data_IF_827109852302
#
_entry.id   IF_827109852302
#
_cell.length_a   1.000
_cell.length_b   1.000
_cell.length_c   1.000
_cell.angle_alpha   90.00
_cell.angle_beta   90.00
_cell.angle_gamma   90.00
#
_symmetry.space_group_name_H-M   'P 1'
#
loop_
_entity.id
_entity.type
_entity.pdbx_description
1 polymer ?
#
# COMPACT_ATOMS: atom_id res chain seq x y z
N UNK A 1 10.16 -6.62 -18.31
CA UNK A 1 9.85 -6.35 -17.17
C UNK A 1 8.43 -6.34 -16.10
N UNK A 2 8.09 -7.28 -15.59
CA UNK A 2 6.45 -7.11 -15.19
C UNK A 2 6.97 -6.66 -13.62
N UNK A 3 6.19 -5.56 -13.83
CA UNK A 3 5.97 -4.51 -13.02
C UNK A 3 4.80 -5.42 -11.97
N UNK A 4 5.60 -5.79 -10.77
CA UNK A 4 4.66 -6.39 -9.53
C UNK A 4 3.41 -5.19 -9.56
N UNK A 5 2.35 -5.90 -9.09
CA UNK A 5 1.10 -4.86 -8.91
C UNK A 5 1.15 -4.76 -7.30
N UNK A 6 1.36 -3.18 -6.99
CA UNK A 6 1.34 -3.38 -5.46
C UNK A 6 0.05 -2.34 -5.64
N UNK A 7 -0.52 -2.29 -4.23
CA UNK A 7 -1.51 -1.43 -3.42
C UNK A 7 -0.50 -0.98 -1.98
N UNK A 8 -0.46 0.54 -2.05
CA UNK A 8 -0.37 1.13 -1.25
C UNK A 8 -1.27 1.55 0.06
N UNK A 9 -1.43 1.26 1.65
CA UNK A 9 -2.24 1.93 1.99
C UNK A 9 -1.75 2.85 3.70
N UNK A 10 -2.62 3.74 3.12
CA UNK A 10 -1.94 4.94 4.06
C UNK A 10 -2.76 4.72 5.45
N UNK A 11 -1.88 4.95 6.45
CA UNK A 11 -2.11 4.75 7.70
C UNK A 11 -2.43 5.79 8.08
N UNK A 12 -3.58 6.74 8.58
CA UNK A 12 -4.35 8.05 9.29
C UNK A 12 -3.88 7.86 10.98
N UNK A 13 -3.62 6.27 11.72
CA UNK A 13 -3.96 5.88 12.66
C UNK A 13 -5.23 5.21 12.96
N UNK A 14 -5.57 4.06 11.58
CA UNK A 14 -6.66 3.30 11.95
C UNK A 14 -6.17 2.27 12.22
N UNK A 15 -7.28 1.21 13.34
CA UNK A 15 -7.19 -0.06 13.63
C UNK A 15 -7.26 -0.71 12.96
N UNK A 16 -7.73 -0.37 11.48
CA UNK A 16 -8.24 -1.72 10.29
C UNK A 16 -6.81 -1.27 9.31
N UNK A 17 -6.20 -0.55 9.47
CA UNK A 17 -5.02 -0.68 8.35
C UNK A 17 -4.28 -1.86 7.75
N UNK A 18 -3.83 -2.51 8.97
CA UNK A 18 -3.19 -4.23 8.99
C UNK A 18 -4.28 -5.01 8.30
N UNK A 19 -5.49 -4.76 8.75
CA UNK A 19 -6.22 -6.02 7.87
C UNK A 19 -6.70 -5.48 6.65
N UNK A 20 -7.00 -3.91 6.22
CA UNK A 20 -6.84 -3.78 5.02
C UNK A 20 -5.72 -4.34 3.97
N UNK A 21 -4.89 -4.16 4.63
CA UNK A 21 -3.12 -4.74 4.18
C UNK A 21 -3.28 -6.36 4.18
N UNK A 22 -4.03 -7.36 4.69
CA UNK A 22 -4.50 -8.90 5.10
C UNK A 22 -5.19 -9.01 3.88
N UNK A 23 -6.45 -8.42 3.98
CA UNK A 23 -7.35 -8.78 2.91
C UNK A 23 -6.29 -8.49 1.50
N UNK A 24 -5.90 -7.17 0.97
CA UNK A 24 -5.27 -7.31 -0.44
C UNK A 24 -4.60 -8.46 -0.77
N UNK A 25 -3.23 -9.21 0.57
CA UNK A 25 -3.02 -10.21 0.68
C UNK A 25 -3.20 -11.20 0.25
N UNK A 26 -4.85 -11.31 0.89
CA UNK A 26 -5.96 -12.84 0.73
C UNK A 26 -6.16 -12.77 -0.85
N UNK A 27 -6.24 -11.73 -1.89
CA UNK A 27 -6.23 -11.92 -3.41
C UNK A 27 -5.05 -11.81 -4.00
N UNK A 28 -3.92 -12.29 -3.25
CA UNK A 28 -2.27 -12.54 -4.34
C UNK A 28 -1.98 -11.16 -4.34
N UNK A 29 -1.85 -10.16 -4.42
CA UNK A 29 -1.42 -8.48 -4.77
C UNK A 29 -0.60 -8.55 -3.08
N UNK A 30 0.58 -7.64 -3.94
CA UNK A 30 1.40 -7.13 -2.56
C UNK A 30 0.89 -5.59 -2.33
N UNK A 31 1.07 -5.73 -0.99
CA UNK A 31 0.28 -4.47 -0.50
C UNK A 31 1.66 -3.88 1.35
N UNK A 32 1.84 -2.64 0.84
CA UNK A 32 2.31 -1.84 1.87
C UNK A 32 1.59 -1.16 2.62
N UNK A 33 1.75 -1.16 4.06
CA UNK A 33 1.32 0.30 5.41
C UNK A 33 2.30 1.39 5.08
N UNK A 34 1.71 2.74 4.74
CA UNK A 34 2.92 3.58 4.95
C UNK A 34 2.20 4.72 6.16
N UNK A 35 2.71 5.39 6.85
CA UNK A 35 2.38 6.45 7.82
C UNK A 35 1.75 7.21 6.69
N UNK A 36 0.48 8.32 6.55
CA UNK A 36 -0.41 9.21 6.14
C UNK A 36 0.95 10.40 5.58
N UNK A 37 1.42 10.59 6.70
CA UNK A 37 2.63 11.64 6.73
C UNK A 37 3.99 11.22 5.53
N UNK A 38 3.67 9.95 4.62
CA UNK A 38 5.03 9.32 3.77
C UNK A 38 4.97 10.68 2.89
N UNK A 39 6.13 11.13 2.36
CA UNK A 39 6.84 12.57 1.38
C UNK A 39 5.66 11.75 0.10
N UNK A 40 5.10 12.49 -0.83
CA UNK A 40 4.53 11.73 -2.24
C UNK A 40 5.97 11.30 -3.21
N UNK A 41 6.77 11.73 -3.17
CA UNK A 41 8.07 11.37 -4.34
C UNK A 41 8.49 10.16 -3.67
N UNK A 42 8.23 9.37 -2.33
CA UNK A 42 8.33 8.28 -1.83
C UNK A 42 7.35 6.92 -2.64
N UNK A 43 5.59 8.08 -2.52
CA UNK A 43 5.03 7.20 -2.68
C UNK A 43 4.79 6.65 -4.40
N UNK A 44 5.55 7.75 -4.97
CA UNK A 44 6.24 7.98 -6.60
C UNK A 44 6.45 7.11 -7.13
N UNK A 45 7.44 7.17 -6.72
CA UNK A 45 9.10 5.88 -6.50
C UNK A 45 8.47 4.28 -6.47
N UNK A 46 7.30 4.29 -5.38
CA UNK A 46 6.90 2.86 -5.40
C UNK A 46 6.41 2.26 -6.67
N UNK A 47 5.49 3.37 -7.42
CA UNK A 47 4.75 3.28 -8.70
C UNK A 47 3.50 2.25 -8.26
N UNK A 48 2.87 2.79 -7.30
CA UNK A 48 1.98 0.98 -6.77
C UNK A 48 0.60 1.44 -7.71
N UNK A 49 -0.50 0.56 -8.08
CA UNK A 49 -1.46 0.62 -8.59
C UNK A 49 -2.90 1.16 -7.98
N UNK A 50 -2.61 1.36 -6.51
CA UNK A 50 -3.89 1.65 -6.15
C UNK A 50 -3.19 2.04 -4.79
N UNK A 51 -3.94 2.95 -4.19
CA UNK A 51 -3.54 3.84 -3.05
C UNK A 51 -4.70 3.70 -2.10
#
# INVERSE_FOLDING_TARGET
MQTQEQIVVLDFGSQYSQLIARRIRECQVYSQVLPFSTPLDRIRALAPKGI
#
